data_IF_828167751786
#
_entry.id   IF_828167751786
#
_cell.length_a   1.000
_cell.length_b   1.000
_cell.length_c   1.000
_cell.angle_alpha   90.00
_cell.angle_beta   90.00
_cell.angle_gamma   90.00
#
_symmetry.space_group_name_H-M   'P 1'
#
loop_
_entity.id
_entity.type
_entity.pdbx_description
1 polymer ?
#
# COMPACT_ATOMS: atom_id res chain seq x y z
N UNK A 1 -10.27 53.60 -19.83
CA UNK A 1 -10.34 52.18 -19.90
C UNK A 1 -8.36 51.88 -19.56
N UNK A 2 -8.91 50.68 -18.48
CA UNK A 2 -7.69 50.42 -17.74
C UNK A 2 -7.61 48.41 -18.28
N UNK A 3 -6.48 48.75 -18.84
CA UNK A 3 -6.16 46.76 -19.11
C UNK A 3 -5.66 46.53 -18.12
N UNK A 4 -6.08 45.79 -17.32
CA UNK A 4 -5.49 44.71 -16.56
C UNK A 4 -4.30 43.94 -16.97
N UNK A 5 -3.18 44.10 -17.05
CA UNK A 5 -2.13 42.91 -17.01
C UNK A 5 -3.08 41.49 -16.48
N UNK A 6 -3.08 40.77 -16.83
CA UNK A 6 -3.34 38.98 -16.80
C UNK A 6 -2.13 38.72 -16.02
N UNK A 7 -2.02 38.28 -14.91
CA UNK A 7 -0.57 37.95 -14.31
C UNK A 7 -0.68 36.57 -14.14
N UNK A 8 -0.20 36.38 -15.43
CA UNK A 8 0.40 34.47 -15.52
C UNK A 8 1.15 33.67 -15.07
N UNK A 9 0.86 33.99 -13.32
CA UNK A 9 1.98 32.85 -12.86
C UNK A 9 1.24 31.85 -13.15
N UNK A 10 1.91 30.67 -13.87
CA UNK A 10 1.81 29.64 -14.07
C UNK A 10 2.48 29.07 -12.86
N UNK A 11 1.93 28.60 -12.00
CA UNK A 11 2.34 27.77 -11.37
C UNK A 11 2.91 26.47 -11.41
N UNK A 12 4.29 26.44 -11.61
CA UNK A 12 4.87 24.88 -12.21
C UNK A 12 3.95 24.32 -11.02
N UNK A 13 3.37 23.09 -11.69
CA UNK A 13 3.16 21.93 -11.13
C UNK A 13 4.31 21.23 -10.93
N UNK A 14 4.79 20.81 -9.19
CA UNK A 14 5.81 20.01 -9.14
C UNK A 14 5.48 18.85 -9.41
N UNK A 15 6.09 18.48 -10.62
CA UNK A 15 6.12 16.84 -10.89
C UNK A 15 7.35 16.51 -10.18
N UNK A 16 7.47 15.07 -9.81
CA UNK A 16 8.85 14.93 -9.04
C UNK A 16 9.06 14.17 -10.55
N UNK A 17 10.37 13.91 -10.35
CA UNK A 17 11.14 13.27 -11.85
C UNK A 17 11.00 12.02 -10.94
N UNK A 18 11.04 11.13 -12.25
CA UNK A 18 11.46 9.40 -11.95
C UNK A 18 12.74 9.36 -11.32
N UNK A 19 13.53 10.21 -11.40
CA UNK A 19 15.21 9.71 -11.16
C UNK A 19 14.74 10.42 -9.35
N UNK A 20 14.28 11.24 -8.97
CA UNK A 20 14.03 11.63 -7.81
C UNK A 20 13.37 10.19 -6.97
N UNK A 21 12.11 10.19 -7.70
CA UNK A 21 11.59 8.75 -7.11
C UNK A 21 11.97 7.35 -6.79
N UNK A 22 12.88 7.23 -7.64
CA UNK A 22 14.19 6.12 -7.61
C UNK A 22 15.08 6.34 -6.63
N UNK A 23 15.52 7.55 -6.34
CA UNK A 23 16.52 7.76 -5.10
C UNK A 23 15.72 7.87 -3.89
N UNK A 24 14.60 8.32 -3.16
CA UNK A 24 13.65 8.06 -2.18
C UNK A 24 13.12 7.19 -2.08
N UNK A 25 12.53 6.01 -3.30
CA UNK A 25 12.01 5.01 -2.88
C UNK A 25 12.47 3.60 -3.35
N UNK A 26 13.72 3.01 -3.58
CA UNK A 26 15.00 2.48 -4.18
C UNK A 26 13.92 2.04 -5.93
N UNK A 27 15.47 1.63 -6.61
CA UNK A 27 15.24 0.93 -8.04
C UNK A 27 14.36 -0.06 -8.21
N UNK A 28 12.79 0.17 -8.64
CA UNK A 28 11.57 -0.79 -8.49
C UNK A 28 10.53 -0.10 -7.83
N UNK A 29 10.87 1.20 -7.56
CA UNK A 29 9.74 1.02 -6.12
C UNK A 29 8.06 2.45 -6.93
N UNK A 30 8.49 2.29 -8.15
CA UNK A 30 7.92 3.50 -8.33
C UNK A 30 6.96 3.06 -9.88
N UNK A 31 5.91 2.74 -9.80
CA UNK A 31 4.77 2.65 -10.62
C UNK A 31 3.61 3.07 -10.56
N UNK A 32 3.05 3.58 -9.12
CA UNK A 32 2.13 4.56 -8.88
C UNK A 32 2.15 5.53 -8.66
N UNK A 33 2.15 6.98 -9.14
CA UNK A 33 1.25 8.07 -8.35
C UNK A 33 0.15 9.07 -8.45
N UNK A 34 -0.23 8.94 -7.60
CA UNK A 34 -1.46 10.00 -7.07
C UNK A 34 -1.55 11.33 -6.52
N UNK A 35 -1.76 12.05 -7.33
CA UNK A 35 -2.28 13.54 -7.01
C UNK A 35 -3.51 13.42 -5.91
N UNK A 36 -3.45 13.48 -4.56
CA UNK A 36 -4.87 13.84 -3.79
C UNK A 36 -4.76 15.59 -3.11
N UNK A 37 -5.54 16.67 -3.58
CA UNK A 37 -5.15 17.84 -3.26
C UNK A 37 -3.87 18.44 -4.04
N UNK A 38 -3.04 18.74 -3.24
CA UNK A 38 -1.80 18.98 -3.66
C UNK A 38 -0.38 18.23 -3.23
N UNK A 39 -0.91 17.02 -2.74
CA UNK A 39 -0.12 15.83 -1.74
C UNK A 39 -0.16 14.81 -2.86
N UNK A 40 0.92 14.13 -3.09
CA UNK A 40 1.24 13.10 -4.01
C UNK A 40 1.99 11.59 -3.11
N UNK A 41 1.27 10.92 -3.53
CA UNK A 41 1.31 9.19 -2.86
C UNK A 41 2.04 8.66 -3.75
N UNK A 42 2.81 7.96 -3.60
CA UNK A 42 3.58 6.65 -3.83
C UNK A 42 3.66 5.31 -3.40
N UNK A 43 3.59 4.36 -4.28
CA UNK A 43 3.63 3.13 -3.76
C UNK A 43 5.14 2.55 -3.97
N UNK A 44 5.47 1.84 -3.74
CA UNK A 44 6.95 1.14 -3.36
C UNK A 44 6.70 -0.22 -2.94
N UNK A 45 7.85 -1.38 -3.80
CA UNK A 45 7.76 -2.47 -3.28
C UNK A 45 9.36 -2.45 -2.40
N UNK A 46 9.30 -2.50 -0.92
CA UNK A 46 10.37 -2.64 -0.56
C UNK A 46 10.55 -3.20 0.90
N UNK A 47 11.38 -4.30 1.31
CA UNK A 47 11.09 -5.38 2.60
C UNK A 47 12.10 -4.39 3.71
N UNK A 48 13.00 -3.56 3.15
CA UNK A 48 13.78 -2.55 4.25
C UNK A 48 12.95 -1.22 4.41
N UNK A 49 11.82 -1.55 5.47
CA UNK A 49 10.75 -0.38 6.17
C UNK A 49 11.47 0.25 7.59
N UNK A 50 11.45 1.66 7.79
CA UNK A 50 11.03 2.09 8.92
C UNK A 50 10.10 0.96 10.45
N UNK A 51 11.03 -0.18 10.71
CA UNK A 51 9.90 -0.96 11.48
C UNK A 51 9.33 -0.29 12.81
N UNK A 52 9.84 1.13 13.15
CA UNK A 52 8.84 1.65 14.39
C UNK A 52 7.99 2.49 13.36
N UNK A 53 8.01 3.44 12.34
CA UNK A 53 6.79 4.13 11.38
C UNK A 53 5.89 3.22 11.16
N UNK A 54 6.61 1.50 10.28
CA UNK A 54 5.37 0.59 10.51
C UNK A 54 4.34 0.10 12.16
N UNK A 55 5.28 0.45 12.58
CA UNK A 55 4.13 0.07 13.88
C UNK A 55 3.24 0.77 14.47
N UNK A 56 3.80 2.14 14.22
CA UNK A 56 3.34 3.32 14.55
C UNK A 56 1.76 3.46 13.25
N UNK A 57 1.93 2.83 12.20
CA UNK A 57 1.19 2.80 11.19
C UNK A 57 -0.07 1.58 11.71
N UNK A 58 0.65 0.78 11.85
CA UNK A 58 -0.60 -0.28 12.31
C UNK A 58 -1.32 -0.14 13.64
N UNK A 59 -0.75 0.64 14.76
CA UNK A 59 -1.23 0.71 15.95
C UNK A 59 -2.36 2.39 15.35
N UNK A 60 -2.13 3.15 14.03
CA UNK A 60 -3.40 4.27 13.88
C UNK A 60 -4.78 3.40 13.16
N UNK A 61 -4.66 1.70 13.47
CA UNK A 61 -5.16 1.17 12.42
C UNK A 61 -6.04 0.04 13.91
N UNK A 62 -5.65 0.33 15.05
CA UNK A 62 -6.11 -0.25 16.41
C UNK A 62 -5.63 -1.88 16.11
N UNK A 63 -4.50 -1.91 15.80
CA UNK A 63 -3.87 -3.47 15.85
C UNK A 63 -2.68 -3.41 16.86
N UNK A 64 -2.85 -4.16 17.99
CA UNK A 64 -1.60 -4.23 19.19
C UNK A 64 0.01 -4.67 18.38
N UNK A 65 0.65 -3.93 19.19
CA UNK A 65 1.86 -4.06 19.23
C UNK A 65 2.68 -5.32 19.12
N UNK A 66 3.49 -6.14 17.43
CA UNK A 66 3.95 -6.93 17.83
C UNK A 66 5.53 -6.93 17.90
N UNK A 67 5.82 -7.56 18.36
CA UNK A 67 7.62 -7.64 19.06
C UNK A 67 8.50 -7.17 17.61
N UNK A 68 9.39 -6.53 17.45
CA UNK A 68 10.21 -5.90 15.76
C UNK A 68 10.47 -6.79 15.54
N UNK A 69 11.43 -7.81 16.33
CA UNK A 69 12.01 -8.80 15.97
C UNK A 69 11.23 -10.02 14.70
N UNK A 70 9.65 -10.21 14.78
CA UNK A 70 8.48 -11.03 14.72
C UNK A 70 8.92 -10.60 13.36
N UNK A 71 7.87 -9.03 13.24
CA UNK A 71 7.89 -8.23 12.56
C UNK A 71 8.77 -8.43 11.31
N UNK A 72 10.11 -8.06 11.38
CA UNK A 72 11.33 -8.33 10.63
C UNK A 72 11.19 -9.39 10.22
N UNK A 73 11.07 -10.38 10.58
CA UNK A 73 11.35 -11.94 10.25
C UNK A 73 9.97 -12.21 9.16
N UNK A 74 8.85 -11.91 9.31
CA UNK A 74 7.40 -11.61 8.69
C UNK A 74 8.05 -11.14 7.03
N UNK A 75 8.68 -10.02 7.61
CA UNK A 75 8.95 -9.09 6.14
C UNK A 75 9.74 -10.01 5.13
N UNK A 76 11.13 -10.20 5.90
CA UNK A 76 11.75 -10.57 5.02
C UNK A 76 11.32 -12.38 4.50
N UNK A 77 10.35 -13.07 5.03
CA UNK A 77 9.71 -14.47 4.84
C UNK A 77 8.91 -13.90 3.59
N UNK A 78 7.84 -12.46 3.58
CA UNK A 78 6.96 -12.47 2.63
C UNK A 78 7.69 -12.13 0.93
N UNK A 79 6.55 -12.34 0.46
CA UNK A 79 6.86 -12.65 -1.15
C UNK A 79 6.52 -11.20 -1.38
N UNK A 80 6.05 -10.59 -0.81
CA UNK A 80 5.77 -8.98 -1.45
C UNK A 80 5.57 -8.34 -0.56
N UNK A 81 6.27 -7.24 -0.45
CA UNK A 81 6.14 -5.73 1.05
C UNK A 81 5.70 -4.85 -0.26
N UNK A 82 4.64 -4.45 0.45
CA UNK A 82 4.51 -2.77 -0.26
C UNK A 82 4.42 -1.54 1.05
N UNK A 83 4.72 -0.88 0.74
CA UNK A 83 4.72 0.66 1.00
C UNK A 83 3.65 1.77 0.37
N UNK A 84 2.79 2.56 1.32
CA UNK A 84 2.29 3.88 0.48
C UNK A 84 2.81 4.58 1.38
N UNK A 85 3.30 5.33 0.67
CA UNK A 85 4.18 6.79 1.25
C UNK A 85 3.03 8.08 1.01
N UNK A 86 3.03 9.01 1.79
CA UNK A 86 2.80 10.41 1.31
C UNK A 86 4.30 11.24 0.95
N UNK A 87 4.54 11.13 -0.17
CA UNK A 87 5.49 11.94 -0.29
C UNK A 87 5.68 13.33 0.14
N UNK A 88 7.07 13.92 0.72
CA UNK A 88 7.47 14.96 1.05
C UNK A 88 8.95 15.16 1.19
N UNK A 89 9.01 15.96 0.86
CA UNK A 89 10.51 16.46 0.49
C UNK A 89 11.50 16.44 1.11
N UNK A 90 11.91 16.35 2.20
CA UNK A 90 12.59 15.95 3.20
C UNK A 90 12.06 14.62 3.98
N UNK A 91 10.73 14.18 4.64
CA UNK A 91 10.56 13.36 5.36
C UNK A 91 9.15 12.59 4.34
N UNK A 92 9.39 11.42 3.46
CA UNK A 92 8.40 10.54 3.12
C UNK A 92 7.74 10.22 4.53
N UNK A 93 6.33 9.82 4.56
CA UNK A 93 5.80 9.27 5.53
C UNK A 93 5.38 8.00 4.84
N UNK A 94 5.37 6.72 5.82
CA UNK A 94 4.63 5.39 5.26
C UNK A 94 3.35 5.77 6.07
N UNK A 95 2.01 5.96 4.82
CA UNK A 95 0.66 6.00 4.92
C UNK A 95 0.07 5.08 4.93
N UNK A 96 0.44 4.15 4.48
CA UNK A 96 -0.48 2.47 3.80
C UNK A 96 0.74 1.48 3.70
N UNK A 97 0.40 0.42 3.98
CA UNK A 97 1.34 -0.53 4.06
C UNK A 97 0.51 -2.35 3.58
N UNK A 98 1.00 -3.25 3.08
CA UNK A 98 0.28 -4.22 2.78
C UNK A 98 1.58 -5.27 2.42
N UNK A 99 1.67 -6.32 2.79
CA UNK A 99 2.07 -7.69 2.51
C UNK A 99 1.37 -8.93 2.12
N UNK A 100 2.33 -9.72 1.74
CA UNK A 100 2.20 -11.12 0.79
C UNK A 100 2.97 -11.83 1.07
N UNK A 101 2.09 -13.18 1.17
CA UNK A 101 2.83 -14.41 1.49
C UNK A 101 2.55 -16.03 0.56
N UNK A 102 3.19 -16.60 0.38
CA UNK A 102 2.88 -17.62 -0.69
C UNK A 102 4.09 -18.59 -0.82
N UNK A 103 4.17 -19.22 -2.04
CA UNK A 103 4.94 -20.13 -2.40
C UNK A 103 5.88 -19.43 -3.49
N UNK A 104 5.31 -18.30 -3.70
CA UNK A 104 6.03 -16.98 -4.81
C UNK A 104 5.65 -17.84 -6.54
N UNK A 105 5.43 -18.95 -6.60
CA UNK A 105 4.84 -19.50 -8.09
C UNK A 105 3.04 -19.89 -8.30
N UNK A 106 2.74 -20.57 -7.19
CA UNK A 106 1.06 -20.86 -7.61
C UNK A 106 0.32 -19.64 -7.14
N UNK A 107 0.10 -18.83 -5.91
CA UNK A 107 -0.33 -18.71 -4.84
C UNK A 107 -0.15 -17.75 -3.75
N UNK A 108 -1.09 -16.44 -3.53
CA UNK A 108 -0.32 -15.61 -2.89
C UNK A 108 -1.48 -15.09 -1.73
N UNK A 109 -1.22 -14.88 -0.24
CA UNK A 109 -2.32 -14.32 0.63
C UNK A 109 -1.70 -13.20 1.30
N UNK A 110 -2.33 -12.01 0.78
CA UNK A 110 -2.36 -10.62 1.08
C UNK A 110 -2.96 -10.77 2.81
N UNK A 111 -2.07 -9.82 2.96
CA UNK A 111 -1.82 -9.84 4.57
C UNK A 111 -1.84 -8.28 5.22
N UNK A 112 -1.97 -7.45 6.15
CA UNK A 112 -1.91 -6.51 7.06
C UNK A 112 -2.12 -5.41 6.11
N UNK A 113 -3.36 -5.11 5.32
CA UNK A 113 -3.86 -4.30 4.47
C UNK A 113 -4.41 -3.16 5.45
N UNK A 114 -3.32 -2.04 5.80
CA UNK A 114 -3.40 -0.40 6.62
C UNK A 114 -3.63 0.58 5.52
N UNK A 115 -3.88 1.41 6.06
CA UNK A 115 -4.28 2.81 6.12
C UNK A 115 -4.67 3.85 6.64
N UNK A 116 -3.75 4.58 7.16
CA UNK A 116 -3.54 5.50 8.11
C UNK A 116 -4.90 6.35 7.93
N UNK A 117 -5.77 6.12 8.84
CA UNK A 117 -7.37 7.22 9.26
C UNK A 117 -7.74 8.18 8.95
N UNK A 118 -6.12 9.38 9.05
CA UNK A 118 -6.30 10.63 8.31
C UNK A 118 -6.29 10.50 6.30
N UNK A 119 -5.77 9.36 5.82
CA UNK A 119 -6.01 9.10 4.67
C UNK A 119 -6.64 8.41 3.72
N UNK A 120 -8.03 7.56 5.11
CA UNK A 120 -8.74 6.84 4.82
C UNK A 120 -9.78 7.65 4.14
N UNK A 121 -10.55 7.02 2.68
CA UNK A 121 -11.75 8.02 1.88
C UNK A 121 -10.75 8.45 0.82
N UNK A 122 -10.17 8.62 0.32
CA UNK A 122 -9.16 9.08 -0.74
C UNK A 122 -8.97 8.22 -1.81
N UNK A 123 -9.19 7.12 -1.88
CA UNK A 123 -9.24 5.71 -2.78
C UNK A 123 -7.76 5.33 -2.30
N UNK A 124 -7.14 5.48 -1.81
CA UNK A 124 -5.62 5.00 -1.52
C UNK A 124 -5.44 3.68 -1.50
N UNK A 125 -6.49 3.05 -0.60
CA UNK A 125 -6.09 1.66 -0.35
C UNK A 125 -6.92 0.96 -1.81
N UNK A 126 -7.78 1.18 -2.44
CA UNK A 126 -8.09 0.59 -3.84
C UNK A 126 -6.54 0.82 -4.43
N UNK A 127 -5.96 2.03 -4.77
CA UNK A 127 -4.86 1.97 -5.58
C UNK A 127 -3.59 1.34 -4.95
N UNK A 128 -3.45 0.98 -3.34
CA UNK A 128 -2.49 0.30 -2.99
C UNK A 128 -2.53 -1.46 -3.15
N UNK A 129 -3.96 -1.96 -3.44
CA UNK A 129 -4.44 -3.21 -3.91
C UNK A 129 -4.53 -3.38 -5.10
N UNK A 130 -4.17 -2.41 -5.86
CA UNK A 130 -4.04 -2.45 -7.24
C UNK A 130 -2.20 -3.26 -7.19
N UNK A 131 -1.96 -1.91 -7.22
CA UNK A 131 -0.64 -2.36 -7.26
C UNK A 131 -0.29 -3.61 -6.83
N UNK A 132 -0.29 -4.43 -5.55
CA UNK A 132 -0.35 -5.74 -5.26
C UNK A 132 -0.33 -6.44 -6.00
N UNK A 133 -1.76 -6.38 -6.32
CA UNK A 133 -2.61 -7.49 -7.83
C UNK A 133 -1.34 -7.34 -9.05
N UNK A 134 -0.96 -6.26 -9.22
CA UNK A 134 -0.24 -6.00 -10.45
C UNK A 134 1.03 -6.75 -10.15
N UNK A 135 1.81 -6.32 -8.84
CA UNK A 135 2.79 -6.57 -8.71
C UNK A 135 3.01 -8.50 -8.31
N UNK A 136 2.15 -8.66 -8.17
CA UNK A 136 2.06 -10.60 -7.97
C UNK A 136 1.72 -10.95 -8.81
N UNK A 137 0.79 -10.28 -10.07
CA UNK A 137 0.60 -10.51 -11.43
C UNK A 137 1.91 -10.69 -11.94
N UNK A 138 2.61 -9.73 -11.79
CA UNK A 138 4.38 -9.40 -12.57
C UNK A 138 4.90 -10.88 -12.49
N UNK A 139 5.44 -11.23 -10.84
CA UNK A 139 5.65 -12.56 -10.53
C UNK A 139 5.53 -13.45 -11.15
N UNK A 140 3.81 -13.76 -11.79
CA UNK A 140 3.10 -15.06 -12.39
C UNK A 140 1.95 -15.54 -11.51
N UNK A 141 1.55 -14.87 -10.41
CA UNK A 141 0.53 -15.69 -9.64
C UNK A 141 -0.39 -14.88 -9.83
N UNK A 142 -1.23 -15.60 -10.22
CA UNK A 142 -3.04 -15.92 -10.91
C UNK A 142 -3.81 -15.72 -9.43
N UNK A 143 -3.45 -16.64 -8.63
CA UNK A 143 -4.38 -17.01 -7.67
C UNK A 143 -4.12 -16.19 -6.24
N UNK A 144 -4.98 -15.54 -6.09
CA UNK A 144 -4.74 -14.20 -4.41
C UNK A 144 -5.81 -14.24 -3.71
N UNK A 145 -5.38 -14.89 -2.35
CA UNK A 145 -6.91 -15.06 -1.08
C UNK A 145 -6.15 -13.73 -0.23
N UNK A 146 -7.08 -13.16 0.23
CA UNK A 146 -7.03 -12.29 1.98
C UNK A 146 -8.25 -12.71 3.04
N UNK A 147 -8.36 -12.54 4.00
CA UNK A 147 -8.69 -12.49 5.17
C UNK A 147 -9.56 -11.28 5.40
N UNK A 148 -10.72 -11.05 5.32
CA UNK A 148 -11.30 -9.12 5.76
C UNK A 148 -12.31 -9.33 6.99
N UNK A 149 -12.04 -8.26 7.94
CA UNK A 149 -12.64 -8.40 8.90
C UNK A 149 -14.00 -7.88 7.95
N UNK A 150 -15.32 -8.25 8.80
CA UNK A 150 -16.92 -7.89 8.44
C UNK A 150 -16.97 -6.46 8.04
N UNK A 151 -16.45 -5.24 8.92
CA UNK A 151 -16.89 -4.01 8.18
C UNK A 151 -16.46 -3.58 6.81
N UNK A 152 -15.06 -4.53 6.27
CA UNK A 152 -14.21 -4.01 5.29
C UNK A 152 -14.21 -4.83 3.84
N UNK A 153 -15.01 -5.93 4.30
CA UNK A 153 -15.87 -7.15 3.30
C UNK A 153 -16.24 -6.18 1.95
N UNK A 154 -16.93 -5.46 2.16
CA UNK A 154 -17.42 -4.47 1.01
C UNK A 154 -16.86 -3.57 0.13
N UNK A 155 -15.53 -3.23 0.91
CA UNK A 155 -14.26 -2.67 -0.32
C UNK A 155 -14.13 -3.50 -0.79
N UNK A 156 -13.93 -4.80 -0.73
CA UNK A 156 -13.28 -6.04 -1.07
C UNK A 156 -14.56 -6.03 -2.53
N UNK A 157 -15.69 -6.56 -2.30
CA UNK A 157 -16.38 -6.79 -3.29
C UNK A 157 -16.40 -5.60 -4.07
N UNK A 158 -16.44 -4.75 -3.97
CA UNK A 158 -16.56 -3.40 -5.18
C UNK A 158 -15.22 -3.33 -5.78
N UNK A 159 -14.14 -4.06 -5.49
CA UNK A 159 -12.66 -3.97 -6.16
C UNK A 159 -12.79 -5.22 -7.52
N UNK A 160 -14.08 -6.06 -6.85
CA UNK A 160 -14.30 -7.65 -7.98
C UNK A 160 -13.69 -8.85 -7.25
N UNK A 161 -12.94 -8.27 -5.94
CA UNK A 161 -12.99 -9.92 -5.34
C UNK A 161 -13.80 -10.73 -4.94
N UNK A 162 -13.88 -12.34 -5.05
CA UNK A 162 -15.30 -12.70 -5.05
C UNK A 162 -14.87 -13.30 -3.70
N UNK A 163 -15.59 -13.13 -2.69
CA UNK A 163 -16.35 -14.22 -1.47
C UNK A 163 -16.97 -15.67 -1.79
N UNK A 164 -16.49 -16.58 -0.68
CA UNK A 164 -16.66 -17.67 -0.65
C UNK A 164 -16.18 -18.41 -2.23
N UNK A 165 -15.62 -18.47 -2.84
CA UNK A 165 -15.52 -18.93 -4.25
C UNK A 165 -15.67 -20.47 -4.27
N UNK A 166 -17.00 -21.23 -5.09
CA UNK A 166 -17.35 -22.18 -4.93
C UNK A 166 -18.08 -22.45 -3.59
N UNK A 167 -18.25 -21.94 -2.86
CA UNK A 167 -18.72 -22.02 -1.44
C UNK A 167 -17.52 -22.75 -0.52
N UNK A 168 -16.47 -22.21 -0.64
CA UNK A 168 -15.05 -22.16 0.40
C UNK A 168 -14.97 -21.41 1.54
N UNK A 169 -15.37 -21.85 2.51
CA UNK A 169 -15.43 -21.82 3.79
C UNK A 169 -13.57 -21.38 4.28
N UNK A 170 -13.67 -20.53 5.08
CA UNK A 170 -12.31 -20.49 5.83
C UNK A 170 -12.58 -21.66 6.98
N UNK A 171 -11.05 -21.94 7.17
CA UNK A 171 -10.97 -22.71 8.88
C UNK A 171 -9.44 -22.36 9.25
N UNK A 172 -9.92 -21.74 10.73
CA UNK A 172 -8.42 -21.65 11.44
C UNK A 172 -7.84 -22.63 12.27
N UNK A 173 -7.47 -23.07 12.86
CA UNK A 173 -6.39 -23.72 13.66
C UNK A 173 -5.82 -22.68 14.67
N UNK A 174 -5.22 -22.58 15.65
CA UNK A 174 -4.67 -22.51 17.09
C UNK A 174 -3.99 -23.22 17.71
N UNK A 175 -2.69 -23.30 17.66
CA UNK A 175 -1.73 -23.83 18.80
C UNK A 175 -1.97 -23.48 20.18
N UNK A 176 -2.77 -24.12 21.05
CA UNK A 176 -2.59 -23.67 22.16
C UNK A 176 -1.24 -24.34 23.41
#
# INVERSE_FOLDING_TARGET
MIFRKEDSSIKKTNSISRDELINIYGLNSYEFTQKYKEEIFVCSKSKDLDLIELDQLLQTVGWSRRPIRRVKRALDFSILVVGLWRHDDKFPRLVGFARCTGDGILEATVWDVAINPVYQGLGLGKELMKYVLKELKNIGISKVTLFADAEVVSFYKRQGWILEPRGSICAFWYAN
#
